data_IF_624149607968
#
_entry.id   IF_624149607968
#
_cell.length_a   1.000
_cell.length_b   1.000
_cell.length_c   1.000
_cell.angle_alpha   90.00
_cell.angle_beta   90.00
_cell.angle_gamma   90.00
#
_symmetry.space_group_name_H-M   'P 1'
#
loop_
_entity.id
_entity.type
_entity.pdbx_description
1 polymer ?
#
# COMPACT_ATOMS: atom_id res chain seq x y z
N UNK A 1 2.26 -5.39 -10.52
CA UNK A 1 2.47 -6.19 -9.00
C UNK A 1 1.48 -6.49 -8.58
N UNK A 2 1.39 -8.12 -8.08
CA UNK A 2 0.13 -8.40 -7.32
C UNK A 2 0.51 -8.99 -6.02
N UNK A 3 0.10 -8.84 -5.40
CA UNK A 3 0.14 -8.66 -3.36
C UNK A 3 -0.79 -9.76 -3.56
N UNK A 4 -0.76 -10.64 -2.65
CA UNK A 4 -1.92 -11.64 -1.97
C UNK A 4 -1.55 -11.30 -0.33
N UNK A 5 -2.49 -11.04 0.63
CA UNK A 5 -2.65 -11.14 1.70
C UNK A 5 -3.63 -12.33 2.39
N UNK A 6 -3.46 -12.95 3.45
CA UNK A 6 -4.16 -13.82 4.16
C UNK A 6 -4.81 -12.81 5.11
N UNK A 7 -6.19 -12.76 5.10
CA UNK A 7 -6.57 -12.08 5.73
C UNK A 7 -6.52 -12.19 7.30
N UNK A 8 -6.63 -14.08 7.33
CA UNK A 8 -6.71 -14.35 8.88
C UNK A 8 -5.30 -14.68 9.62
N UNK A 9 -4.06 -14.89 8.72
CA UNK A 9 -2.16 -15.20 9.28
C UNK A 9 -2.25 -13.61 8.95
N UNK A 10 -2.19 -12.74 8.22
CA UNK A 10 -1.75 -11.60 7.55
C UNK A 10 -0.74 -12.06 6.55
N UNK A 11 0.03 -13.20 6.22
CA UNK A 11 1.19 -13.68 5.38
C UNK A 11 0.47 -12.74 3.87
N UNK A 12 1.71 -12.35 3.57
CA UNK A 12 2.00 -11.84 2.07
C UNK A 12 2.57 -12.81 1.14
N UNK A 13 1.85 -13.07 0.22
CA UNK A 13 2.79 -13.47 -0.75
C UNK A 13 2.47 -13.35 -2.35
N UNK A 14 2.96 -13.18 -3.72
CA UNK A 14 3.20 -13.38 -4.91
C UNK A 14 2.43 -14.25 -5.78
N UNK A 15 2.26 -14.50 -7.00
CA UNK A 15 1.57 -15.28 -7.72
C UNK A 15 2.39 -16.45 -7.73
N UNK A 16 1.60 -18.13 -7.35
CA UNK A 16 2.21 -19.18 -7.07
C UNK A 16 2.46 -19.49 -5.68
N UNK A 17 2.07 -18.44 -4.65
CA UNK A 17 2.37 -18.71 -3.41
C UNK A 17 3.71 -18.25 -2.44
N UNK A 18 4.13 -17.56 -3.34
CA UNK A 18 5.95 -17.43 -2.78
C UNK A 18 5.82 -16.77 -2.07
N UNK A 19 6.18 -16.67 -0.48
CA UNK A 19 6.32 -15.38 0.73
C UNK A 19 6.81 -14.60 -0.03
N UNK A 20 6.51 -13.03 -0.26
CA UNK A 20 6.71 -11.96 -0.35
C UNK A 20 7.77 -11.43 0.89
N UNK A 21 9.56 -11.05 0.78
CA UNK A 21 10.02 -10.92 1.79
C UNK A 21 10.58 -9.62 1.26
N UNK A 22 11.06 -9.19 0.18
CA UNK A 22 11.63 -8.42 -0.50
C UNK A 22 10.98 -8.01 -1.80
N UNK A 23 11.31 -6.55 -1.96
CA UNK A 23 10.23 -5.96 -3.07
C UNK A 23 11.78 -4.70 -4.04
N UNK A 24 12.20 -4.56 -5.13
CA UNK A 24 12.90 -4.18 -5.93
C UNK A 24 12.24 -3.02 -6.40
N UNK A 25 12.88 -1.77 -6.43
CA UNK A 25 12.01 -0.17 -7.17
C UNK A 25 12.75 0.36 -7.63
N UNK A 26 13.04 0.93 -8.71
CA UNK A 26 13.32 1.81 -9.47
C UNK A 26 12.84 3.53 -9.24
N UNK A 27 13.51 4.14 -8.52
CA UNK A 27 13.03 5.92 -8.16
C UNK A 27 12.68 6.40 -9.55
N UNK A 28 11.92 6.86 -9.49
CA UNK A 28 11.15 7.30 -10.53
C UNK A 28 9.90 6.71 -11.53
N UNK A 29 9.77 5.49 -10.92
CA UNK A 29 8.88 4.81 -11.78
C UNK A 29 7.19 4.47 -10.98
N UNK A 30 6.49 4.62 -11.79
CA UNK A 30 4.95 4.43 -11.55
C UNK A 30 4.28 3.05 -11.57
N UNK A 31 4.50 2.07 -10.24
CA UNK A 31 4.39 1.02 -10.72
C UNK A 31 3.04 0.56 -10.41
N UNK A 32 2.38 -0.33 -11.31
CA UNK A 32 0.66 -0.81 -11.15
C UNK A 32 0.51 -1.55 -10.27
N UNK A 33 -0.22 -2.02 -9.10
CA UNK A 33 -0.66 -2.85 -7.86
C UNK A 33 -1.34 -2.86 -8.00
N UNK A 34 -1.59 -4.25 -7.61
CA UNK A 34 -3.22 -4.65 -7.14
C UNK A 34 -3.06 -5.63 -5.48
N UNK A 35 -3.65 -5.58 -4.84
CA UNK A 35 -3.85 -6.30 -3.57
C UNK A 35 -4.79 -7.20 -3.61
N UNK A 36 -4.83 -8.48 -3.12
CA UNK A 36 -6.21 -8.91 -3.15
C UNK A 36 -5.76 -9.77 -1.80
N UNK A 37 -7.18 -9.54 -1.19
CA UNK A 37 -6.98 -10.58 0.29
C UNK A 37 -7.87 -11.98 0.00
N UNK A 38 -7.39 -13.03 0.66
CA UNK A 38 -7.10 -14.49 0.40
C UNK A 38 -7.67 -14.84 2.07
N UNK A 39 -8.67 -16.01 2.39
CA UNK A 39 -8.57 -16.63 2.83
C UNK A 39 -8.48 -18.15 3.28
N UNK A 40 -6.69 -18.03 3.34
CA UNK A 40 -6.10 -19.08 3.39
C UNK A 40 -5.43 -19.27 1.49
N UNK A 41 -4.55 -20.25 1.33
CA UNK A 41 -4.25 -19.91 -0.03
C UNK A 41 -5.23 -20.41 -0.85
N UNK A 42 -5.50 -19.41 -1.95
CA UNK A 42 -6.68 -19.37 -3.36
C UNK A 42 -7.61 -19.31 -3.08
N UNK A 43 -8.08 -19.11 -1.92
CA UNK A 43 -9.69 -18.80 -0.91
C UNK A 43 -10.13 -17.56 -1.26
N UNK A 44 -11.22 -16.94 -1.56
CA UNK A 44 -11.64 -15.60 -1.68
C UNK A 44 -12.04 -15.27 -0.02
N UNK A 45 -11.51 -14.31 0.49
CA UNK A 45 -11.56 -13.52 2.17
C UNK A 45 -13.13 -12.68 1.74
N UNK A 46 -13.81 -12.87 2.87
CA UNK A 46 -15.02 -11.90 2.94
C UNK A 46 -14.67 -11.04 3.73
N UNK A 47 -13.51 -10.28 3.91
CA UNK A 47 -13.12 -9.44 4.78
C UNK A 47 -13.76 -8.34 4.36
N UNK A 48 -14.01 -6.99 4.91
CA UNK A 48 -14.48 -5.78 4.43
C UNK A 48 -13.43 -4.42 4.25
N UNK A 49 -11.96 -5.10 4.81
CA UNK A 49 -10.90 -4.30 5.40
C UNK A 49 -10.55 -4.06 3.98
N UNK A 50 -10.08 -2.84 3.92
CA UNK A 50 -8.86 -1.80 3.05
C UNK A 50 -7.57 -2.42 2.76
N UNK A 51 -6.90 -2.55 2.34
CA UNK A 51 -5.22 -2.44 2.10
C UNK A 51 -4.73 -1.34 2.00
N UNK A 52 -3.60 -1.28 2.54
CA UNK A 52 -2.48 -0.28 2.42
C UNK A 52 -1.55 -0.64 1.85
N UNK A 53 -0.18 -0.17 1.31
CA UNK A 53 1.29 -0.27 1.42
C UNK A 53 1.26 0.80 1.95
N UNK A 54 1.88 0.43 3.03
CA UNK A 54 3.29 2.15 3.30
C UNK A 54 4.63 1.18 3.66
N UNK A 55 5.69 2.26 3.21
CA UNK A 55 6.78 2.06 3.39
C UNK A 55 7.55 3.70 3.89
N UNK A 56 8.63 2.92 5.14
CA UNK A 56 9.32 3.82 6.03
C UNK A 56 10.55 3.46 5.96
N UNK A 57 11.86 4.73 6.50
CA UNK A 57 13.06 4.08 6.54
C UNK A 57 13.28 3.09 7.44
N UNK A 58 12.34 3.31 8.90
CA UNK A 58 12.86 2.23 9.74
C UNK A 58 11.19 2.07 10.65
N UNK A 59 11.20 1.02 11.54
CA UNK A 59 10.05 0.97 12.43
C UNK A 59 9.79 2.00 12.98
N UNK A 60 10.67 2.52 13.64
CA UNK A 60 10.49 3.65 14.47
C UNK A 60 9.81 5.31 13.79
N UNK A 61 10.02 5.31 13.25
CA UNK A 61 9.38 6.52 11.83
C UNK A 61 7.91 6.34 11.88
N UNK A 62 7.29 7.57 12.07
CA UNK A 62 5.43 7.96 11.95
C UNK A 62 5.73 8.61 10.87
N UNK A 63 6.94 9.01 9.92
CA UNK A 63 6.95 9.50 8.21
C UNK A 63 6.95 8.46 7.71
N UNK A 64 5.96 8.72 6.41
CA UNK A 64 6.24 7.34 4.93
C UNK A 64 6.96 7.94 4.18
N UNK A 65 7.93 7.57 3.72
CA UNK A 65 8.36 7.69 2.16
C UNK A 65 7.91 7.37 1.11
N UNK A 66 7.16 5.94 1.00
CA UNK A 66 6.19 5.74 -0.29
C UNK A 66 4.96 5.23 0.45
N UNK A 67 3.87 5.07 -0.51
CA UNK A 67 2.70 4.99 0.15
C UNK A 67 1.70 4.75 -1.00
N UNK A 68 1.17 3.37 -1.28
CA UNK A 68 -0.30 3.10 -1.71
C UNK A 68 -1.46 3.04 -1.04
N UNK A 69 -2.32 4.16 -1.06
CA UNK A 69 -3.57 4.36 -0.66
C UNK A 69 -4.61 4.66 -0.97
N UNK A 70 -4.62 5.36 -1.91
CA UNK A 70 -5.59 5.40 -2.84
C UNK A 70 -6.15 4.24 -3.81
N UNK A 71 -6.17 3.15 -3.49
CA UNK A 71 -6.29 1.18 -4.63
C UNK A 71 -8.19 1.78 -4.25
N UNK A 72 -8.45 1.58 -5.73
CA UNK A 72 -9.91 1.06 -5.60
C UNK A 72 -10.43 -0.57 -5.76
N UNK A 73 -11.44 -0.52 -5.18
CA UNK A 73 -11.55 -2.48 -4.78
C UNK A 73 -12.19 -2.02 -6.39
N UNK A 74 -11.81 -3.60 -6.70
CA UNK A 74 -12.51 -4.30 -7.95
C UNK A 74 -12.89 -6.09 -7.71
N UNK A 75 -13.98 -6.37 -8.58
CA UNK A 75 -14.23 -7.86 -8.40
C UNK A 75 -13.02 -8.52 -8.95
N UNK A 76 -12.78 -9.50 -8.19
CA UNK A 76 -11.33 -10.80 -8.92
C UNK A 76 -12.26 -12.00 -8.12
N UNK A 77 -12.04 -12.87 -8.95
CA UNK A 77 -12.52 -14.34 -8.96
C UNK A 77 -12.07 -14.98 -7.22
N UNK A 78 -10.53 -14.43 -6.91
CA UNK A 78 -9.31 -14.74 -6.15
C UNK A 78 -9.74 -14.12 -4.62
N UNK A 79 -11.10 -12.83 -4.96
CA UNK A 79 -11.31 -12.69 -3.38
C UNK A 79 -11.38 -10.95 -4.20
N UNK A 80 -11.56 -10.20 -3.16
CA UNK A 80 -11.64 -8.52 -2.75
C UNK A 80 -10.05 -8.26 -3.40
N UNK A 81 -10.12 -7.45 -4.51
CA UNK A 81 -9.29 -6.85 -4.94
C UNK A 81 -9.04 -5.29 -4.83
N UNK A 82 -7.81 -4.71 -4.41
CA UNK A 82 -8.36 -3.23 -4.66
C UNK A 82 -6.90 -3.04 -5.37
N UNK A 83 -7.11 -2.01 -6.55
CA UNK A 83 -6.28 -1.84 -7.93
C UNK A 83 -5.55 -0.32 -7.84
N UNK A 84 -4.67 -0.06 -7.53
CA UNK A 84 -3.63 1.75 -8.14
C UNK A 84 -2.51 1.42 -8.38
N UNK A 85 -1.66 2.35 -8.03
CA UNK A 85 -0.48 1.92 -8.52
C UNK A 85 0.67 3.34 -7.38
N UNK A 86 1.35 2.70 -7.47
CA UNK A 86 2.76 2.87 -6.57
C UNK A 86 3.64 4.14 -7.41
N UNK A 87 3.70 5.11 -6.59
CA UNK A 87 5.12 6.24 -7.36
C UNK A 87 6.00 5.94 -6.44
N UNK A 88 7.02 5.89 -6.81
CA UNK A 88 8.42 5.81 -6.36
C UNK A 88 8.86 6.78 -7.03
N UNK A 89 8.48 8.23 -7.20
CA UNK A 89 9.02 9.18 -6.88
C UNK A 89 8.36 10.57 -6.20
N UNK A 90 8.68 10.67 -5.11
CA UNK A 90 8.39 11.19 -3.79
C UNK A 90 9.31 11.87 -3.41
N UNK A 91 8.97 13.73 -2.82
CA UNK A 91 9.70 13.78 -1.96
C UNK A 91 11.04 13.44 -1.21
N UNK A 92 10.15 12.36 -0.05
CA UNK A 92 10.14 11.85 0.88
C UNK A 92 11.22 11.10 0.98
N UNK A 93 11.19 10.10 -0.47
CA UNK A 93 12.31 9.07 -1.56
C UNK A 93 13.64 10.22 -1.54
N UNK A 94 13.31 11.33 -2.02
CA UNK A 94 14.62 11.93 -2.60
C UNK A 94 14.87 12.38 -1.37
N UNK A 95 14.99 12.74 -0.15
CA UNK A 95 14.98 13.15 0.99
C UNK A 95 15.90 12.36 1.34
N UNK A 96 15.28 10.92 2.14
CA UNK A 96 15.90 9.64 2.34
C UNK A 96 17.24 8.99 1.59
N UNK A 97 16.84 9.21 0.20
CA UNK A 97 18.00 8.73 -0.38
C UNK A 97 19.12 9.29 -0.36
N UNK A 98 19.54 10.52 0.03
CA UNK A 98 20.24 12.00 -0.21
C UNK A 98 21.52 11.67 -1.12
N UNK A 99 21.34 11.47 -2.58
CA UNK A 99 22.39 11.68 -3.43
C UNK A 99 22.70 9.94 -3.26
N UNK A 100 22.45 9.29 -2.27
CA UNK A 100 22.78 7.25 -2.25
C UNK A 100 21.98 6.53 -3.96
N UNK A 101 23.21 5.77 -4.22
CA UNK A 101 22.44 5.06 -5.03
C UNK A 101 21.53 4.20 -4.95
N UNK A 102 21.28 3.46 -4.12
CA UNK A 102 19.80 3.03 -3.26
C UNK A 102 20.08 2.98 -1.70
N UNK A 103 18.68 2.81 -1.68
CA UNK A 103 18.37 2.77 -0.26
C UNK A 103 17.63 1.26 0.12
N UNK A 104 17.65 1.21 1.58
CA UNK A 104 17.03 -0.11 2.11
C UNK A 104 15.86 0.83 2.83
N UNK A 105 14.59 0.00 2.42
CA UNK A 105 13.12 0.65 3.10
C UNK A 105 12.66 -0.60 3.88
N UNK A 106 11.55 -0.17 4.66
CA UNK A 106 10.45 -1.46 5.08
C UNK A 106 9.32 -0.69 4.95
N UNK A 107 8.75 -2.00 4.10
CA UNK A 107 7.47 -1.84 3.94
C UNK A 107 6.60 -2.70 4.60
N UNK A 108 5.06 -2.49 4.52
CA UNK A 108 4.17 -3.50 5.08
C UNK A 108 2.98 -3.06 4.64
N UNK A 109 1.92 -3.98 4.51
CA UNK A 109 0.71 -3.99 4.08
C UNK A 109 -0.36 -3.92 5.27
N UNK A 110 -1.04 -2.74 5.50
CA UNK A 110 -1.87 -2.87 6.58
C UNK A 110 -3.80 -2.79 6.27
N UNK A 111 -4.31 -3.21 6.58
CA UNK A 111 -5.48 -3.79 6.59
C UNK A 111 -6.71 -3.01 7.53
N UNK A 112 -6.72 -2.22 7.02
CA UNK A 112 -7.97 -1.17 7.84
C UNK A 112 -8.95 -1.38 7.94
N UNK A 113 -9.68 -1.63 8.72
CA UNK A 113 -11.53 -2.10 8.89
C UNK A 113 -12.33 -0.82 9.33
N UNK A 114 -13.61 -0.57 8.93
CA UNK A 114 -14.43 0.65 9.21
C UNK A 114 -14.16 1.38 10.55
N UNK A 115 -14.26 0.70 11.28
CA UNK A 115 -13.96 1.31 12.60
C UNK A 115 -12.78 1.82 12.71
N UNK A 116 -11.69 1.84 11.78
CA UNK A 116 -10.51 2.37 12.33
C UNK A 116 -9.55 1.69 12.75
N UNK A 117 -9.81 0.15 13.09
CA UNK A 117 -8.75 -0.81 13.65
C UNK A 117 -8.15 -1.78 12.43
N UNK A 118 -6.53 -1.57 13.00
CA UNK A 118 -5.58 -2.07 11.69
C UNK A 118 -5.43 -3.20 12.15
N UNK A 119 -4.59 -4.23 11.41
CA UNK A 119 -3.71 -5.31 11.48
C UNK A 119 -2.63 -5.27 10.03
N UNK A 120 -1.68 -5.37 10.50
CA UNK A 120 -0.42 -5.14 9.61
C UNK A 120 0.79 -6.27 9.63
N UNK A 121 0.53 -6.53 8.11
CA UNK A 121 1.26 -7.53 7.47
C UNK A 121 2.71 -8.53 8.22
N UNK A 122 3.36 -9.12 8.03
CA UNK A 122 5.10 -8.83 8.12
C UNK A 122 5.73 -8.16 7.63
N UNK A 123 7.16 -7.70 7.59
CA UNK A 123 7.39 -6.41 6.77
C UNK A 123 8.57 -7.06 5.81
N UNK A 124 7.98 -6.36 4.86
CA UNK A 124 8.65 -6.59 3.13
C UNK A 124 10.04 -5.23 3.40
N UNK A 125 11.37 -6.04 2.97
CA UNK A 125 12.84 -5.10 2.70
C UNK A 125 12.19 -4.49 0.79
N UNK A 126 12.20 -3.36 1.04
CA UNK A 126 12.16 -2.71 0.11
C UNK A 126 13.35 -1.87 -0.31
N UNK A 127 14.24 -2.15 -1.35
CA UNK A 127 15.30 -1.70 -1.78
C UNK A 127 15.01 -0.88 -3.19
N UNK A 128 15.43 0.27 -3.11
CA UNK A 128 15.22 1.42 -4.16
C UNK A 128 16.49 2.24 -4.20
N UNK A 129 16.84 1.65 -5.86
CA UNK A 129 17.64 2.27 -6.50
C UNK A 129 17.65 3.27 -7.40
N UNK A 130 18.61 4.17 -7.63
CA UNK A 130 18.03 5.08 -8.97
C UNK A 130 18.51 4.84 -10.05
N UNK A 131 17.63 5.83 -11.09
CA UNK A 131 16.99 5.16 -12.59
C UNK A 131 18.42 5.81 -12.70
N UNK A 132 19.42 5.06 -14.04
CA UNK A 132 19.99 5.17 -15.31
C UNK A 132 19.90 6.63 -15.70
N UNK A 133 19.17 7.34 -16.10
CA UNK A 133 18.41 8.08 -16.53
C UNK A 133 18.15 8.90 -15.64
N UNK A 134 18.55 10.63 -16.00
CA UNK A 134 17.92 11.72 -14.63
C UNK A 134 16.74 11.64 -14.47
N UNK A 135 15.73 11.26 -13.62
CA UNK A 135 14.83 11.49 -13.06
C UNK A 135 13.56 12.59 -12.80
N UNK A 136 14.70 13.97 -13.00
CA UNK A 136 14.28 15.26 -13.53
C UNK A 136 13.21 15.54 -13.96
N UNK A 137 12.38 14.95 -14.65
CA UNK A 137 11.83 15.08 -15.85
C UNK A 137 10.61 15.20 -15.57
N UNK A 138 10.15 14.33 -14.39
CA UNK A 138 8.62 14.34 -13.87
C UNK A 138 8.91 14.88 -12.26
N UNK A 139 8.03 15.69 -12.26
CA UNK A 139 8.14 16.77 -10.70
C UNK A 139 7.53 15.11 -9.63
N UNK A 140 8.56 14.97 -8.33
CA UNK A 140 7.75 14.19 -7.24
C UNK A 140 6.93 14.38 -6.35
N UNK A 141 6.29 13.58 -6.17
CA UNK A 141 5.02 14.06 -5.48
C UNK A 141 5.24 14.18 -4.19
N UNK A 142 4.24 13.94 -3.40
CA UNK A 142 4.17 14.40 -1.88
C UNK A 142 3.63 13.13 -1.84
N UNK A 143 3.54 12.50 -0.67
CA UNK A 143 3.41 11.46 -0.01
C UNK A 143 2.77 12.23 1.42
N UNK A 144 1.87 11.43 2.32
CA UNK A 144 1.17 11.67 2.92
C UNK A 144 1.71 11.93 4.23
N UNK A 145 2.16 12.75 5.23
CA UNK A 145 3.15 13.30 6.07
C UNK A 145 3.10 12.14 7.18
N UNK A 146 2.19 11.66 7.52
CA UNK A 146 1.89 10.90 8.68
C UNK A 146 1.23 8.90 8.92
N UNK A 147 1.01 8.80 9.87
CA UNK A 147 -0.19 7.53 9.65
C UNK A 147 -0.89 7.64 9.90
N UNK A 148 -1.24 8.89 11.08
CA UNK A 148 -2.19 9.13 11.10
C UNK A 148 -4.10 10.38 9.79
N UNK A 149 -2.73 10.82 8.70
CA UNK A 149 -3.37 11.31 7.48
C UNK A 149 -3.73 10.14 6.39
N UNK A 150 -3.57 9.01 7.02
CA UNK A 150 -3.05 7.97 6.10
C UNK A 150 -4.57 7.16 5.93
N UNK A 151 -4.12 6.87 7.50
CA UNK A 151 -5.40 5.94 7.62
C UNK A 151 -6.65 6.78 8.11
N UNK A 152 -7.08 8.37 7.91
CA UNK A 152 -7.69 8.98 7.63
C UNK A 152 -8.53 8.89 6.56
N UNK A 153 -8.02 9.16 5.54
CA UNK A 153 -7.59 8.97 4.36
C UNK A 153 -8.34 7.66 3.80
N UNK A 154 -7.49 6.72 4.53
CA UNK A 154 -8.78 5.43 3.73
C UNK A 154 -9.84 5.41 4.48
N UNK A 155 -10.02 5.51 5.47
CA UNK A 155 -11.34 5.50 6.24
C UNK A 155 -12.36 6.64 5.68
N UNK A 156 -11.97 7.88 4.76
CA UNK A 156 -12.96 9.00 4.00
C UNK A 156 -13.35 8.13 3.05
N UNK A 157 -12.34 7.23 2.39
CA UNK A 157 -12.79 6.35 1.31
C UNK A 157 -14.13 5.67 1.47
N UNK A 158 -13.96 4.86 2.79
CA UNK A 158 -14.84 3.97 3.02
C UNK A 158 -16.38 4.72 3.75
N UNK A 159 -16.35 5.56 3.88
CA UNK A 159 -17.37 6.12 4.87
C UNK A 159 -18.44 6.37 4.00
N UNK A 160 -18.16 7.04 2.80
CA UNK A 160 -19.69 7.25 1.86
C UNK A 160 -20.38 5.86 1.86
N UNK A 161 -19.63 4.49 1.30
CA UNK A 161 -20.47 3.06 1.10
C UNK A 161 -20.96 2.59 2.69
N UNK A 162 -20.39 2.54 3.43
CA UNK A 162 -20.65 2.18 4.43
C UNK A 162 -22.34 2.95 5.18
N UNK A 163 -22.19 4.36 5.23
CA UNK A 163 -23.44 5.22 5.29
C UNK A 163 -24.65 5.35 4.24
N UNK A 164 -24.20 5.17 2.80
CA UNK A 164 -25.27 4.38 1.91
C UNK A 164 -25.72 3.08 2.44
N UNK A 165 -24.73 2.22 2.69
CA UNK A 165 -25.16 0.51 3.10
C UNK A 165 -26.29 0.54 4.45
N UNK A 166 -25.87 1.95 5.07
CA UNK A 166 -26.81 2.10 6.30
C UNK A 166 -28.10 2.93 6.20
N UNK A 167 -28.35 3.37 4.44
CA UNK A 167 -29.66 3.78 4.08
C UNK A 167 -29.87 5.35 4.70
N UNK A 168 -28.46 6.23 4.79
CA UNK A 168 -27.81 7.00 5.20
C UNK A 168 -27.87 7.66 3.57
N UNK A 169 -28.05 9.27 3.53
CA UNK A 169 -27.60 9.67 2.28
C UNK A 169 -26.94 10.58 2.71
N UNK A 170 -25.76 10.98 2.42
CA UNK A 170 -24.41 12.24 2.12
C UNK A 170 -24.96 13.41 1.07
N UNK A 171 -25.60 15.07 2.20
CA UNK A 171 -26.00 15.60 1.87
C UNK A 171 -24.27 16.35 1.18
N UNK A 172 -24.25 16.33 -0.17
CA UNK A 172 -23.17 17.09 -0.94
C UNK A 172 -22.72 18.50 -0.13
#
# INVERSE_FOLDING_TARGET
>A
MIIYIDANTLALTTAGQVPLTDMALVRGDKMPLRIVLTDGPGNPSNSDEVPVLAVKKSLGDDSLVLAATNLEPVDDALGPAYVGSLSVNTTQLIAAMNSAASIDLIGEVVLIAGDGSQRTSSLIRVTVRQDILPADVIPPEDVLADWSELVADALAAQLPAALKDAGVELEA
#
